data_IF_455606297331
#
_entry.id   IF_455606297331
#
_cell.length_a   1.000
_cell.length_b   1.000
_cell.length_c   1.000
_cell.angle_alpha   90.00
_cell.angle_beta   90.00
_cell.angle_gamma   90.00
#
_symmetry.space_group_name_H-M   'P 1'
#
loop_
_entity.id
_entity.type
_entity.pdbx_description
1 polymer ?
#
# COMPACT_ATOMS: atom_id res chain seq x y z
N UNK A 1 13.02 -38.79 8.50
CA UNK A 1 13.46 -37.63 9.47
C UNK A 1 14.09 -36.88 8.11
N UNK A 2 13.17 -35.71 7.50
CA UNK A 2 14.38 -35.32 5.91
C UNK A 2 15.15 -33.72 6.52
N UNK A 3 15.98 -33.96 6.09
CA UNK A 3 16.85 -32.44 6.41
C UNK A 3 16.25 -31.20 5.95
N UNK A 4 16.31 -29.87 6.22
CA UNK A 4 15.65 -29.02 6.33
C UNK A 4 16.69 -27.98 5.43
N UNK A 5 17.64 -28.29 4.36
CA UNK A 5 18.39 -27.72 3.64
C UNK A 5 17.52 -27.40 2.21
N UNK A 6 16.17 -28.42 1.69
CA UNK A 6 15.72 -28.51 0.42
C UNK A 6 14.12 -27.45 0.56
N UNK A 7 13.78 -27.13 1.68
CA UNK A 7 12.52 -26.22 1.77
C UNK A 7 12.93 -24.88 1.71
N UNK A 8 14.32 -24.28 1.78
CA UNK A 8 14.20 -23.17 1.07
C UNK A 8 14.65 -23.25 -0.33
N UNK A 9 14.98 -23.82 -0.92
CA UNK A 9 15.04 -24.17 -2.35
C UNK A 9 13.68 -23.93 -3.11
N UNK A 10 12.87 -24.52 -2.15
CA UNK A 10 11.42 -24.53 -3.37
C UNK A 10 10.90 -23.35 -3.00
N UNK A 11 10.74 -22.70 -2.00
CA UNK A 11 10.19 -21.27 -1.32
C UNK A 11 10.59 -20.15 -2.32
N UNK A 12 12.03 -20.97 -2.84
CA UNK A 12 12.86 -19.24 -3.19
C UNK A 12 12.46 -19.91 -5.04
N UNK A 13 12.02 -20.84 -5.53
CA UNK A 13 11.33 -20.74 -6.50
C UNK A 13 9.75 -20.87 -6.48
N UNK A 14 9.02 -20.99 -5.80
CA UNK A 14 7.60 -20.48 -5.91
C UNK A 14 7.40 -19.21 -5.81
N UNK A 15 8.26 -18.11 -4.79
CA UNK A 15 8.25 -16.57 -4.87
C UNK A 15 8.76 -16.02 -6.15
N UNK A 16 10.16 -16.36 -6.63
CA UNK A 16 9.96 -15.86 -8.40
C UNK A 16 8.91 -15.50 -9.03
N UNK A 17 8.13 -16.86 -8.92
CA UNK A 17 6.45 -16.92 -9.80
C UNK A 17 5.55 -15.80 -9.75
N UNK A 18 5.14 -15.42 -8.67
CA UNK A 18 4.10 -14.56 -7.89
C UNK A 18 4.51 -13.06 -8.67
N UNK A 19 5.57 -12.90 -9.00
CA UNK A 19 6.43 -11.48 -9.40
C UNK A 19 5.70 -11.65 -11.13
N UNK A 20 5.70 -12.56 -11.54
CA UNK A 20 5.71 -12.91 -13.04
C UNK A 20 4.46 -12.79 -13.72
N UNK A 21 3.09 -13.17 -12.88
CA UNK A 21 1.86 -13.18 -13.00
C UNK A 21 1.21 -11.76 -13.28
N UNK A 22 1.68 -10.55 -12.45
CA UNK A 22 1.00 -9.84 -12.16
C UNK A 22 1.70 -8.19 -13.10
N UNK A 23 0.95 -7.94 -13.95
CA UNK A 23 1.55 -6.14 -14.54
C UNK A 23 1.74 -5.06 -13.86
N UNK A 24 2.85 -4.70 -13.78
CA UNK A 24 3.23 -3.75 -12.82
C UNK A 24 2.55 -2.45 -13.37
N UNK A 25 1.84 -2.47 -14.31
CA UNK A 25 0.44 -1.00 -14.52
C UNK A 25 -0.10 -1.89 -13.80
N UNK A 26 -0.63 -3.08 -13.32
CA UNK A 26 -1.98 -3.04 -12.54
C UNK A 26 -1.89 -2.41 -10.85
N UNK A 27 -0.18 -2.98 -10.81
CA UNK A 27 -0.06 -2.62 -9.38
C UNK A 27 -0.19 -1.15 -9.14
N UNK A 28 0.45 -0.15 -10.06
CA UNK A 28 -0.15 1.63 -10.22
C UNK A 28 -1.83 1.63 -10.08
N UNK A 29 -2.66 0.84 -10.65
CA UNK A 29 -3.70 1.31 -10.95
C UNK A 29 -4.23 0.76 -9.23
N UNK A 30 -4.18 0.32 -8.54
CA UNK A 30 -4.25 -0.45 -7.49
C UNK A 30 -3.44 0.66 -6.06
N UNK A 31 -2.35 1.25 -6.33
CA UNK A 31 -2.01 2.19 -5.46
C UNK A 31 -3.07 3.51 -6.07
N UNK A 32 -3.27 3.62 -7.28
CA UNK A 32 -3.95 4.77 -7.20
C UNK A 32 -5.66 4.91 -6.81
N UNK A 33 -6.29 3.83 -6.74
CA UNK A 33 -7.35 3.48 -5.93
C UNK A 33 -7.35 3.51 -4.63
N UNK A 34 -6.60 2.66 -3.65
CA UNK A 34 -6.02 3.20 -2.91
C UNK A 34 -5.14 4.08 -1.48
N UNK A 35 -5.09 5.16 -2.41
CA UNK A 35 -5.02 6.43 -2.47
C UNK A 35 -5.55 7.29 -3.11
N UNK A 36 -6.87 7.78 -1.82
CA UNK A 36 -7.30 8.76 -2.63
C UNK A 36 -6.74 10.02 -3.37
N UNK A 37 -5.26 10.25 -3.34
CA UNK A 37 -4.94 11.32 -3.73
C UNK A 37 -3.74 11.21 -4.73
N UNK A 38 -3.96 10.24 -5.43
CA UNK A 38 -3.19 9.57 -6.49
C UNK A 38 -3.92 10.08 -7.83
N UNK A 39 -5.25 10.47 -8.05
CA UNK A 39 -6.23 10.73 -8.77
C UNK A 39 -5.72 12.05 -9.40
N UNK A 40 -5.62 12.51 -9.02
CA UNK A 40 -5.43 14.17 -9.28
C UNK A 40 -3.70 14.52 -9.89
N UNK A 41 -2.70 13.30 -10.06
CA UNK A 41 -1.23 13.22 -10.16
C UNK A 41 -1.50 12.59 -11.99
N UNK A 42 -2.82 12.64 -12.56
CA UNK A 42 -2.57 12.11 -14.14
C UNK A 42 -1.90 10.84 -13.86
N UNK A 43 -3.07 9.78 -13.32
CA UNK A 43 -3.08 8.90 -13.50
C UNK A 43 -2.94 8.25 -15.03
N UNK A 44 -3.55 8.72 -16.00
CA UNK A 44 -3.52 9.13 -17.50
C UNK A 44 -1.88 8.46 -18.47
N UNK A 45 -1.15 9.12 -18.08
CA UNK A 45 0.17 9.38 -18.50
C UNK A 45 0.82 7.90 -18.20
N UNK A 46 0.74 8.20 -16.66
CA UNK A 46 1.57 7.12 -16.23
C UNK A 46 1.34 5.40 -16.01
N UNK A 47 -0.10 5.55 -16.53
CA UNK A 47 -0.64 4.39 -16.83
C UNK A 47 -0.81 4.07 -18.48
N UNK A 48 -0.23 5.27 -19.47
CA UNK A 48 -0.21 4.56 -20.76
C UNK A 48 1.15 4.05 -21.15
N UNK A 49 2.16 4.25 -20.38
CA UNK A 49 3.38 3.76 -20.28
C UNK A 49 3.12 2.05 -19.61
N UNK A 50 4.26 1.30 -20.33
CA UNK A 50 4.55 -0.12 -20.05
C UNK A 50 5.78 0.28 -19.46
N UNK A 51 5.26 -0.58 -18.27
CA UNK A 51 7.09 -0.77 -17.02
C UNK A 51 7.28 -2.60 -17.09
N UNK A 52 8.60 -2.73 -17.86
CA UNK A 52 9.55 -3.73 -17.06
C UNK A 52 9.71 -4.06 -15.61
N UNK A 53 9.63 -3.28 -14.78
CA UNK A 53 10.13 -2.96 -13.66
C UNK A 53 9.34 -2.23 -12.79
N UNK A 54 8.61 -2.47 -11.54
CA UNK A 54 8.09 -1.86 -10.20
C UNK A 54 8.90 -0.82 -10.13
N UNK A 55 10.43 -1.18 -10.09
CA UNK A 55 11.25 0.25 -9.83
C UNK A 55 10.87 1.41 -10.55
N UNK A 56 10.92 1.28 -12.01
CA UNK A 56 10.30 2.41 -13.03
C UNK A 56 9.03 2.69 -12.81
N UNK A 57 8.35 2.32 -12.41
CA UNK A 57 6.97 2.81 -12.04
C UNK A 57 7.17 3.47 -10.41
N UNK A 58 7.92 2.82 -9.92
CA UNK A 58 8.25 4.02 -8.82
C UNK A 58 8.86 5.80 -9.30
N UNK A 59 10.00 5.42 -10.11
CA UNK A 59 10.70 5.88 -10.21
C UNK A 59 10.16 7.69 -11.33
N UNK A 60 8.69 6.59 -12.37
CA UNK A 60 7.76 7.64 -13.07
C UNK A 60 6.98 8.90 -12.28
N UNK A 61 6.71 7.74 -11.18
CA UNK A 61 5.29 8.41 -9.89
C UNK A 61 6.42 9.75 -9.43
N UNK A 62 7.21 9.45 -8.93
CA UNK A 62 8.20 10.04 -8.36
C UNK A 62 8.47 11.42 -8.87
N UNK A 63 9.00 10.89 -10.26
CA UNK A 63 9.33 12.00 -11.31
C UNK A 63 7.82 13.01 -11.40
N UNK A 64 7.38 12.72 -11.39
CA UNK A 64 5.87 13.63 -11.70
C UNK A 64 5.80 14.12 -10.36
N UNK A 65 5.50 13.35 -9.40
CA UNK A 65 4.96 13.78 -8.11
C UNK A 65 5.84 15.33 -7.29
N UNK A 66 6.88 14.87 -7.59
CA UNK A 66 8.11 15.03 -7.40
C UNK A 66 8.49 16.49 -7.92
N UNK A 67 8.09 16.28 -9.24
CA UNK A 67 7.98 17.75 -10.17
C UNK A 67 6.80 18.65 -10.23
N UNK A 68 6.36 18.30 -10.13
CA UNK A 68 4.33 18.90 -9.41
C UNK A 68 4.77 19.56 -8.09
N UNK A 69 5.55 18.98 -7.31
CA UNK A 69 5.58 19.23 -5.56
C UNK A 69 6.79 20.75 -5.59
N UNK A 70 7.63 20.74 -6.49
CA UNK A 70 9.06 21.72 -6.93
C UNK A 70 7.73 23.01 -7.45
N UNK A 71 7.04 22.68 -8.44
CA UNK A 71 6.68 23.84 -9.09
C UNK A 71 5.74 24.44 -8.32
N UNK A 72 4.87 23.61 -7.52
CA UNK A 72 3.94 24.45 -6.33
C UNK A 72 4.82 24.98 -5.32
N UNK A 73 6.39 24.87 -5.21
CA UNK A 73 7.34 24.92 -3.59
C UNK A 73 7.31 23.99 -3.12
N UNK A 74 8.66 23.53 -2.70
CA UNK A 74 8.84 22.83 -1.27
C UNK A 74 8.29 23.04 -0.03
N UNK A 75 7.33 22.22 0.84
CA UNK A 75 7.48 22.32 2.42
C UNK A 75 8.56 23.12 2.88
N UNK A 76 8.23 24.46 3.30
CA UNK A 76 9.02 24.44 4.71
C UNK A 76 8.61 24.39 5.69
N UNK A 77 8.99 24.43 7.01
CA UNK A 77 8.51 24.18 8.34
C UNK A 77 9.53 25.00 8.63
N UNK A 78 9.00 25.70 10.06
CA UNK A 78 10.28 26.37 10.98
C UNK A 78 11.50 25.23 11.89
N UNK A 79 12.19 24.97 12.06
CA UNK A 79 13.24 24.22 12.54
C UNK A 79 13.68 24.70 13.67
N UNK A 80 14.04 24.62 15.03
CA UNK A 80 14.69 25.26 16.20
C UNK A 80 16.20 24.81 15.75
N UNK A 81 16.66 25.99 15.66
CA UNK A 81 18.41 26.03 15.83
C UNK A 81 19.37 26.47 16.16
N UNK A 82 19.91 25.71 16.83
CA UNK A 82 20.71 26.10 18.32
C UNK A 82 22.43 26.72 17.31
N UNK A 83 22.81 28.11 17.29
CA UNK A 83 24.00 28.35 16.72
C UNK A 83 24.88 29.57 17.32
N UNK A 84 26.18 29.27 17.32
CA UNK A 84 27.20 30.50 18.10
C UNK A 84 27.21 31.50 16.89
N UNK A 85 26.44 32.53 16.83
CA UNK A 85 27.23 33.65 16.39
C UNK A 85 27.10 35.20 16.31
N UNK A 86 28.00 35.73 15.69
CA UNK A 86 27.85 37.26 16.03
C UNK A 86 27.10 38.05 15.95
N UNK A 87 25.59 38.06 15.63
CA UNK A 87 24.83 38.99 15.22
C UNK A 87 23.72 38.29 16.07
N UNK A 88 22.67 38.89 17.12
CA UNK A 88 21.87 38.88 18.06
C UNK A 88 20.82 37.94 17.34
N UNK A 89 20.26 36.77 17.11
CA UNK A 89 18.96 36.54 16.78
C UNK A 89 18.30 35.38 17.44
N UNK A 90 16.97 35.62 17.55
CA UNK A 90 16.11 35.01 18.39
C UNK A 90 16.35 34.54 19.93
N UNK A 91 16.52 33.61 20.78
CA UNK A 91 16.44 33.74 22.05
C UNK A 91 17.94 33.18 22.28
N UNK A 92 18.72 34.50 22.95
CA UNK A 92 19.92 34.59 23.74
C UNK A 92 20.54 33.30 24.66
N UNK A 93 21.12 32.18 24.39
CA UNK A 93 21.68 30.87 25.57
C UNK A 93 22.79 31.64 26.44
N UNK A 94 22.53 32.83 27.30
CA UNK A 94 23.42 33.25 28.08
C UNK A 94 24.71 32.18 28.84
N UNK A 95 24.13 30.92 29.57
CA UNK A 95 24.33 30.41 30.15
C UNK A 95 25.50 28.95 29.50
N UNK A 96 24.75 28.92 28.27
CA UNK A 96 25.90 28.32 26.93
C UNK A 96 27.29 28.98 26.56
N UNK A 97 26.18 30.23 26.28
CA UNK A 97 27.47 31.44 25.83
C UNK A 97 29.04 31.45 26.73
N UNK A 98 28.49 31.46 28.39
CA UNK A 98 29.21 31.69 28.99
C UNK A 98 30.31 30.26 29.74
N UNK A 99 29.37 29.14 29.13
CA UNK A 99 29.99 28.18 29.65
C UNK A 99 30.92 27.27 28.43
N UNK A 100 30.58 28.12 27.45
CA UNK A 100 31.48 27.51 25.84
C UNK A 100 32.20 28.85 25.63
N UNK A 101 32.48 30.26 26.41
CA UNK A 101 33.36 31.10 26.53
C UNK A 101 33.54 32.08 25.44
N UNK A 102 32.11 31.12 24.47
CA UNK A 102 31.83 31.75 23.16
C UNK A 102 31.71 33.55 22.66
N UNK A 103 31.87 34.37 24.16
CA UNK A 103 31.82 35.99 24.44
C UNK A 103 33.06 36.37 23.85
N UNK A 104 34.15 35.68 24.13
CA UNK A 104 35.84 36.18 24.24
C UNK A 104 35.88 36.14 22.27
N UNK A 105 35.30 35.69 21.69
CA UNK A 105 35.02 35.54 20.19
C UNK A 105 34.09 36.69 19.43
N UNK A 106 33.64 37.35 21.03
CA UNK A 106 32.17 38.28 19.98
C UNK A 106 31.26 37.65 19.63
N UNK A 107 30.82 36.10 20.09
CA UNK A 107 29.44 35.39 20.01
C UNK A 107 28.70 35.23 20.66
N UNK A 108 27.30 34.81 20.45
CA UNK A 108 26.65 34.08 21.56
C UNK A 108 25.75 32.87 20.73
N UNK A 109 25.71 32.19 21.85
CA UNK A 109 24.90 30.74 21.52
C UNK A 109 23.20 31.56 21.44
N UNK A 110 22.88 31.61 20.20
CA UNK A 110 21.52 32.10 20.14
C UNK A 110 20.71 30.63 19.66
N UNK A 111 19.12 30.65 20.01
CA UNK A 111 18.02 29.41 19.70
C UNK A 111 17.14 30.31 19.03
N UNK A 112 16.98 29.95 17.41
CA UNK A 112 15.74 30.43 16.48
C UNK A 112 15.21 29.83 15.60
N UNK A 113 14.16 29.64 15.66
CA UNK A 113 13.50 29.15 14.41
C UNK A 113 13.89 29.12 12.91
N UNK A 114 14.75 28.56 12.25
CA UNK A 114 15.02 28.46 11.14
C UNK A 114 13.92 28.18 10.28
N UNK A 115 13.52 29.08 9.16
CA UNK A 115 12.41 28.93 8.03
C UNK A 115 12.86 27.88 6.84
N UNK A 116 13.17 27.14 6.60
CA UNK A 116 13.78 26.10 6.14
C UNK A 116 13.22 24.75 4.54
N UNK A 117 12.99 24.73 4.19
CA UNK A 117 13.00 23.36 3.15
C UNK A 117 13.63 21.99 3.61
N UNK A 118 14.39 21.99 4.40
CA UNK A 118 15.09 20.61 4.99
C UNK A 118 14.14 20.40 5.98
N UNK A 119 12.84 19.71 5.84
CA UNK A 119 11.59 19.02 6.47
C UNK A 119 12.01 17.51 6.02
N UNK A 120 11.33 16.91 7.11
CA UNK A 120 11.01 15.32 7.12
C UNK A 120 10.97 14.76 5.58
N UNK A 121 9.76 15.36 4.74
CA UNK A 121 8.70 15.23 4.30
C UNK A 121 10.09 15.02 3.07
N UNK A 122 10.49 16.17 2.95
CA UNK A 122 11.36 16.68 1.63
C UNK A 122 13.02 15.84 1.84
N UNK A 123 13.52 15.12 2.81
CA UNK A 123 14.61 14.49 3.19
C UNK A 123 13.73 13.24 2.86
N UNK A 124 13.05 12.86 2.91
CA UNK A 124 12.23 11.50 2.85
C UNK A 124 12.32 11.32 1.28
N UNK A 125 11.62 12.22 0.51
CA UNK A 125 11.77 12.25 -1.32
C UNK A 125 13.24 12.27 -1.65
N UNK A 126 14.43 12.98 -1.12
CA UNK A 126 15.80 12.99 -1.54
C UNK A 126 15.98 11.53 -0.99
N UNK A 127 15.72 10.97 -0.49
CA UNK A 127 16.46 10.03 -0.17
C UNK A 127 15.92 8.62 -0.57
N UNK A 128 14.57 8.19 -0.95
CA UNK A 128 13.79 7.72 -2.13
C UNK A 128 14.21 7.84 -3.11
N UNK A 129 14.49 9.08 -4.22
CA UNK A 129 15.57 9.08 -5.47
C UNK A 129 16.56 8.47 -5.13
N UNK A 130 17.60 8.73 -4.09
CA UNK A 130 18.82 8.72 -4.08
C UNK A 130 18.80 6.94 -4.68
N UNK A 131 17.89 6.40 -3.71
CA UNK A 131 17.54 4.87 -3.69
C UNK A 131 17.62 4.13 -4.54
N UNK A 132 16.30 4.95 -5.77
CA UNK A 132 16.21 4.47 -7.14
C UNK A 132 17.29 4.47 -7.75
N UNK A 133 18.07 5.75 -7.82
CA UNK A 133 19.42 6.20 -8.63
C UNK A 133 20.24 4.59 -8.50
N UNK A 134 20.74 4.34 -7.38
CA UNK A 134 21.33 2.82 -7.23
C UNK A 134 20.73 1.94 -7.79
N UNK A 135 19.61 1.77 -7.99
CA UNK A 135 19.04 0.20 -8.89
C UNK A 135 19.36 0.11 -10.24
N UNK A 136 19.59 -0.82 -10.50
CA UNK A 136 20.11 -1.44 -11.58
C UNK A 136 18.68 -1.89 -12.46
N UNK A 137 17.66 -1.74 -12.02
CA UNK A 137 16.65 -1.60 -12.90
C UNK A 137 15.62 -0.98 -13.34
N UNK A 138 16.41 0.27 -12.60
CA UNK A 138 15.31 1.61 -13.04
C UNK A 138 16.75 2.41 -14.42
N UNK A 139 15.56 2.36 -15.61
CA UNK A 139 16.43 2.98 -16.58
C UNK A 139 16.88 4.48 -17.01
N UNK A 140 17.55 4.15 -17.97
CA UNK A 140 18.66 5.55 -17.40
C UNK A 140 17.97 6.56 -17.82
N UNK A 141 17.09 7.20 -18.77
CA UNK A 141 16.28 7.86 -19.10
C UNK A 141 15.54 8.84 -17.58
N UNK A 142 14.98 7.60 -16.85
CA UNK A 142 14.45 7.90 -15.19
C UNK A 142 15.37 8.33 -14.60
N UNK A 143 16.50 7.60 -14.54
CA UNK A 143 17.63 8.40 -13.33
C UNK A 143 18.03 9.21 -14.09
N UNK A 144 18.40 9.63 -15.32
CA UNK A 144 18.85 11.19 -15.79
C UNK A 144 17.32 12.18 -15.02
N UNK A 145 16.31 11.85 -14.87
CA UNK A 145 15.39 12.91 -14.81
C UNK A 145 15.15 13.02 -13.09
N UNK A 146 15.57 11.75 -12.35
CA UNK A 146 15.75 11.92 -11.05
C UNK A 146 16.96 12.54 -10.27
N UNK A 147 17.95 12.80 -11.13
CA UNK A 147 19.32 13.67 -10.95
C UNK A 147 19.30 15.22 -11.27
N UNK A 148 17.71 15.50 -12.22
CA UNK A 148 17.65 16.92 -12.40
C UNK A 148 16.78 17.19 -11.05
N UNK A 149 15.76 16.80 -10.76
CA UNK A 149 14.93 16.72 -9.66
C UNK A 149 15.81 16.80 -8.01
N UNK A 150 16.98 15.98 -8.14
CA UNK A 150 17.43 16.30 -6.68
C UNK A 150 18.46 17.36 -6.81
N UNK A 151 18.36 17.87 -7.58
CA UNK A 151 19.33 20.09 -7.68
C UNK A 151 18.35 20.48 -6.94
N UNK A 152 17.32 20.70 -7.23
CA UNK A 152 16.19 21.58 -6.12
C UNK A 152 16.54 20.71 -4.78
N UNK A 153 16.88 20.07 -4.21
CA UNK A 153 16.82 19.54 -3.15
C UNK A 153 18.36 19.99 -2.62
N UNK A 154 19.10 20.59 -3.24
CA UNK A 154 20.38 20.72 -2.34
C UNK A 154 20.68 21.21 -1.46
N UNK A 155 19.48 21.65 -0.62
CA UNK A 155 20.08 22.48 0.97
C UNK A 155 19.22 21.48 2.11
N UNK A 156 18.36 20.26 1.36
CA UNK A 156 18.08 19.15 2.26
C UNK A 156 18.90 18.47 2.46
N UNK A 157 19.06 18.15 3.74
CA UNK A 157 19.69 17.14 4.46
C UNK A 157 19.38 15.50 3.76
N UNK A 158 20.64 14.82 4.29
CA UNK A 158 20.48 13.21 3.70
C UNK A 158 20.44 12.26 4.63
N UNK A 159 18.83 11.70 5.24
CA UNK A 159 18.40 10.96 6.05
C UNK A 159 18.63 9.10 6.03
N UNK A 160 19.06 8.49 6.90
CA UNK A 160 19.56 7.32 6.75
C UNK A 160 17.77 6.58 6.73
N UNK A 161 17.72 5.40 5.85
CA UNK A 161 16.64 4.78 5.73
C UNK A 161 15.93 4.65 6.92
N UNK A 162 16.58 3.81 7.94
CA UNK A 162 16.58 3.34 8.88
C UNK A 162 15.96 4.21 10.12
N UNK A 163 16.29 5.57 9.57
CA UNK A 163 16.24 6.93 10.80
C UNK A 163 14.69 7.39 10.65
N UNK A 164 14.10 7.41 9.52
CA UNK A 164 12.83 7.85 9.11
C UNK A 164 12.22 7.35 10.45
N UNK A 165 11.46 8.21 11.45
CA UNK A 165 10.18 8.18 11.79
C UNK A 165 9.22 8.37 11.42
N UNK A 166 8.39 7.78 10.62
CA UNK A 166 7.48 7.72 9.80
C UNK A 166 5.92 8.30 10.60
N UNK A 167 5.74 8.31 11.74
CA UNK A 167 5.00 8.31 13.22
C UNK A 167 5.16 9.77 13.33
N UNK A 168 6.67 10.54 13.17
CA UNK A 168 6.34 12.27 13.38
C UNK A 168 5.85 12.28 12.23
N UNK A 169 5.46 12.34 11.09
CA UNK A 169 5.05 12.69 9.94
C UNK A 169 3.55 13.60 10.47
N UNK A 170 3.47 14.55 10.16
CA UNK A 170 2.23 15.59 10.03
C UNK A 170 1.74 16.08 8.97
N UNK A 171 0.47 15.57 8.45
CA UNK A 171 -0.68 16.21 7.62
C UNK A 171 -1.11 17.22 7.61
N UNK A 172 -1.26 18.39 7.25
CA UNK A 172 -2.34 19.65 7.49
C UNK A 172 -2.27 20.33 5.74
N UNK A 173 -3.36 20.96 5.44
CA UNK A 173 -3.42 21.99 4.26
C UNK A 173 -2.65 22.06 3.38
N UNK A 174 -1.43 22.60 4.26
CA UNK A 174 -0.16 23.19 3.65
C UNK A 174 0.93 22.23 3.11
N UNK A 175 0.48 20.88 3.25
CA UNK A 175 1.77 19.73 3.13
C UNK A 175 0.65 18.61 2.64
N UNK A 176 -0.73 18.97 2.27
CA UNK A 176 -1.54 17.54 2.15
C UNK A 176 -1.09 16.70 0.92
N UNK A 177 -0.58 17.71 -0.31
CA UNK A 177 0.11 17.62 -1.61
C UNK A 177 1.35 15.58 -1.53
N UNK A 178 2.07 15.99 -0.25
CA UNK A 178 3.14 15.22 0.24
C UNK A 178 2.65 13.89 0.47
N UNK A 179 1.55 14.00 0.98
CA UNK A 179 0.95 13.02 1.63
C UNK A 179 0.83 11.48 0.97
N UNK A 180 0.62 11.53 -0.40
CA UNK A 180 0.86 10.50 -1.30
C UNK A 180 2.16 10.32 -1.83
N UNK A 181 2.90 11.23 -1.95
CA UNK A 181 4.56 10.44 -2.52
C UNK A 181 5.09 10.11 -1.13
N UNK A 182 4.85 11.05 -0.15
CA UNK A 182 5.23 10.14 1.16
C UNK A 182 4.99 8.30 1.52
N UNK A 183 3.74 8.68 1.01
CA UNK A 183 3.41 6.84 1.25
C UNK A 183 3.76 6.11 -0.50
N UNK A 184 4.21 6.46 -0.92
CA UNK A 184 4.54 6.02 -2.20
C UNK A 184 6.60 5.72 -1.60
N UNK A 185 6.55 6.58 -1.15
CA UNK A 185 8.33 7.14 -0.45
C UNK A 185 8.11 5.54 0.50
N UNK A 186 7.59 5.37 1.39
CA UNK A 186 7.40 4.40 2.65
C UNK A 186 7.36 3.67 2.15
N UNK A 187 6.77 2.89 0.93
CA UNK A 187 6.15 1.65 0.19
C UNK A 187 8.36 1.17 -0.34
N UNK A 188 8.56 2.14 -1.22
CA UNK A 188 9.96 2.19 -1.80
C UNK A 188 11.34 2.14 -0.48
N UNK A 189 11.26 2.75 0.08
CA UNK A 189 12.01 2.66 1.40
C UNK A 189 11.93 1.11 2.03
N UNK A 190 10.83 0.83 2.55
CA UNK A 190 10.51 -0.41 3.42
C UNK A 190 10.66 -1.36 2.87
N UNK A 191 10.69 -1.43 1.49
CA UNK A 191 11.30 -2.83 1.53
C UNK A 191 12.31 -2.84 -0.09
N UNK A 192 12.79 -2.11 -0.32
CA UNK A 192 14.54 -1.94 -0.36
C UNK A 192 15.16 -2.28 0.50
N UNK A 193 14.72 -2.12 1.92
CA UNK A 193 15.67 -2.15 3.21
C UNK A 193 15.40 -3.86 3.41
N UNK A 194 14.56 -4.25 2.95
CA UNK A 194 14.35 -6.08 2.93
C UNK A 194 15.31 -6.58 2.26
N UNK A 195 15.96 -6.15 1.68
CA UNK A 195 16.95 -6.68 0.65
C UNK A 195 18.83 -6.73 1.16
N UNK A 196 18.56 -6.51 2.04
CA UNK A 196 20.34 -6.46 2.84
C UNK A 196 20.81 -7.92 3.21
N UNK A 197 20.87 -8.60 1.74
CA UNK A 197 22.07 -9.63 2.30
C UNK A 197 22.28 -10.51 1.14
N UNK A 198 23.37 -9.47 0.35
CA UNK A 198 23.72 -10.02 -1.10
C UNK A 198 22.94 -9.12 -1.89
N UNK A 199 23.66 -8.08 -2.47
CA UNK A 199 22.90 -6.83 -3.71
C UNK A 199 22.95 -7.73 -4.84
N UNK A 200 21.82 -8.46 -5.50
CA UNK A 200 20.84 -8.92 -6.47
C UNK A 200 19.47 -8.67 -5.86
N UNK A 201 18.57 -7.67 -6.88
CA UNK A 201 17.73 -7.55 -7.09
C UNK A 201 16.77 -8.02 -6.92
N UNK A 202 15.88 -7.47 -5.28
CA UNK A 202 15.09 -7.68 -4.46
C UNK A 202 13.95 -6.49 -4.36
N UNK A 203 14.02 -6.12 -4.70
CA UNK A 203 12.37 -5.13 -4.54
C UNK A 203 11.30 -6.28 -5.50
N UNK A 204 11.18 -7.02 -6.10
CA UNK A 204 10.46 -8.21 -6.26
C UNK A 204 9.83 -8.99 -4.96
N UNK A 205 11.35 -8.70 -3.60
CA UNK A 205 10.44 -9.93 -2.20
C UNK A 205 9.71 -8.92 -1.64
N UNK A 206 9.04 -8.02 -2.00
CA UNK A 206 9.26 -6.36 -1.16
C UNK A 206 7.42 -6.20 -0.79
N UNK A 207 6.61 -6.37 -1.11
CA UNK A 207 5.19 -6.50 -0.61
C UNK A 207 4.83 -7.34 0.27
N UNK A 208 5.55 -7.88 1.29
CA UNK A 208 5.04 -8.79 2.09
C UNK A 208 3.60 -9.09 2.07
N UNK A 209 3.21 -10.55 2.12
CA UNK A 209 2.29 -10.88 1.90
C UNK A 209 1.02 -9.89 2.44
N UNK A 210 1.44 -9.68 3.64
CA UNK A 210 0.26 -8.54 4.26
C UNK A 210 0.28 -7.17 3.59
N UNK A 211 1.40 -6.69 3.49
CA UNK A 211 1.02 -5.21 2.63
C UNK A 211 0.23 -5.58 1.33
N UNK A 212 0.51 -6.30 0.39
CA UNK A 212 -0.24 -6.92 -0.66
C UNK A 212 -1.78 -6.89 -0.67
N UNK A 213 -1.81 -7.79 0.17
CA UNK A 213 -3.38 -7.79 1.02
C UNK A 213 -4.01 -6.96 1.39
N UNK A 214 -3.55 -5.88 2.54
CA UNK A 214 -3.72 -4.44 2.67
C UNK A 214 -4.21 -3.56 1.35
N UNK A 215 -3.12 -3.89 0.45
CA UNK A 215 -3.22 -2.79 -0.56
C UNK A 215 -4.31 -3.19 -1.81
N UNK A 216 -4.38 -5.14 -1.71
CA UNK A 216 -5.41 -5.56 -2.89
C UNK A 216 -6.91 -4.84 -2.16
N UNK A 217 -7.01 -5.16 -0.77
CA UNK A 217 -8.51 -4.78 -0.01
C UNK A 217 -8.76 -3.96 -0.14
N UNK A 218 -8.27 -2.41 0.35
CA UNK A 218 -8.22 -1.04 0.40
C UNK A 218 -8.59 -0.77 -1.48
N UNK A 219 -7.72 -1.23 -2.32
CA UNK A 219 -8.19 -0.97 -4.20
C UNK A 219 -9.73 -1.61 -4.27
N UNK A 220 -9.78 -2.98 -3.89
CA UNK A 220 -11.40 -3.42 -4.28
C UNK A 220 -12.30 -2.57 -3.55
N UNK A 221 -12.61 -2.22 -2.34
CA UNK A 221 -13.03 -1.11 -1.39
C UNK A 221 -13.03 0.62 -2.36
N UNK A 222 -11.75 1.01 -2.59
CA UNK A 222 -11.83 2.13 -3.42
C UNK A 222 -12.54 2.48 -4.73
N UNK A 223 -12.56 0.86 -5.36
CA UNK A 223 -13.12 0.73 -6.31
C UNK A 223 -14.86 0.76 -6.53
N UNK A 224 -15.20 0.08 -5.63
CA UNK A 224 -16.55 0.22 -5.80
C UNK A 224 -16.85 1.44 -4.68
N UNK A 225 -16.13 1.89 -3.81
CA UNK A 225 -16.90 3.90 -3.41
C UNK A 225 -16.88 4.30 -4.41
N UNK A 226 -16.06 4.29 -5.90
CA UNK A 226 -15.97 5.10 -6.40
C UNK A 226 -16.97 5.32 -8.15
N UNK A 227 -17.28 3.70 -7.92
CA UNK A 227 -18.02 3.52 -9.41
C UNK A 227 -19.40 3.30 -8.86
N UNK A 228 -19.67 2.51 -7.48
CA UNK A 228 -21.12 1.92 -7.06
C UNK A 228 -20.84 2.57 -5.85
N UNK A 229 -21.29 3.79 -5.78
CA UNK A 229 -21.48 4.70 -3.99
C UNK A 229 -23.43 4.32 -3.65
N UNK A 230 -23.80 4.06 -4.87
CA UNK A 230 -25.25 3.45 -4.48
C UNK A 230 -24.97 1.96 -3.69
N UNK A 231 -23.90 1.51 -3.65
CA UNK A 231 -24.26 0.18 -3.15
C UNK A 231 -23.47 -0.09 -1.67
N UNK A 232 -23.46 1.72 -1.54
CA UNK A 232 -22.82 2.13 0.15
C UNK A 232 -21.56 1.44 0.43
N UNK A 233 -20.34 1.38 -0.35
CA UNK A 233 -19.45 0.43 -0.46
C UNK A 233 -18.25 0.83 1.22
N UNK A 234 -18.28 -0.12 2.03
CA UNK A 234 -17.70 -0.36 3.38
C UNK A 234 -17.20 -1.32 3.71
N UNK A 235 -16.42 -1.19 4.97
CA UNK A 235 -15.19 -2.40 5.95
C UNK A 235 -16.73 -1.68 6.79
N UNK A 236 -17.39 -3.01 7.04
CA UNK A 236 -18.90 -3.40 8.28
C UNK A 236 -18.16 -4.41 9.63
N UNK A 237 -18.46 -4.26 10.81
CA UNK A 237 -18.52 -4.90 11.83
C UNK A 237 -19.78 -5.46 11.39
N UNK A 238 -19.74 -7.42 11.78
CA UNK A 238 -20.80 -7.96 12.06
C UNK A 238 -21.12 -8.41 12.75
N UNK A 239 -22.02 -7.95 13.96
CA UNK A 239 -22.53 -8.54 14.94
C UNK A 239 -22.71 -9.89 14.55
N UNK A 240 -22.11 -11.00 15.99
CA UNK A 240 -22.84 -12.02 16.30
C UNK A 240 -24.29 -12.25 16.79
N UNK A 241 -24.75 -13.12 16.17
CA UNK A 241 -26.48 -13.63 16.82
C UNK A 241 -26.09 -14.27 17.34
N UNK A 242 -26.45 -13.48 18.76
CA UNK A 242 -26.43 -14.62 20.06
C UNK A 242 -27.01 -13.79 20.74
N UNK A 243 -27.99 -14.67 21.79
CA UNK A 243 -28.37 -13.55 22.90
C UNK A 243 -27.50 -13.35 24.16
N UNK A 244 -26.34 -13.40 24.36
CA UNK A 244 -25.26 -13.44 25.14
C UNK A 244 -24.25 -12.20 24.88
N UNK A 245 -23.80 -12.27 26.14
CA UNK A 245 -22.69 -10.76 25.93
C UNK A 245 -21.40 -11.25 24.95
N UNK A 246 -21.25 -10.84 23.84
CA UNK A 246 -19.66 -10.85 23.01
C UNK A 246 -18.25 -10.41 23.56
N UNK A 247 -18.07 -10.60 25.09
CA UNK A 247 -16.93 -10.04 25.23
C UNK A 247 -15.55 -10.48 24.67
N UNK A 248 -16.11 -12.17 24.83
CA UNK A 248 -14.61 -12.73 24.38
C UNK A 248 -15.14 -13.46 23.35
N UNK A 249 -15.74 -12.83 22.58
CA UNK A 249 -15.65 -13.17 21.16
C UNK A 249 -14.93 -12.30 19.93
N UNK A 250 -14.26 -12.98 19.21
CA UNK A 250 -13.56 -12.65 18.17
C UNK A 250 -14.12 -11.32 17.09
N UNK A 251 -14.05 -10.15 17.01
CA UNK A 251 -14.73 -9.34 16.47
C UNK A 251 -14.31 -9.57 14.55
N UNK A 252 -15.44 -10.13 14.20
CA UNK A 252 -16.40 -9.95 12.69
C UNK A 252 -16.01 -8.99 11.76
N UNK A 253 -15.38 -8.93 11.25
CA UNK A 253 -14.97 -6.91 10.17
C UNK A 253 -14.70 -7.89 9.10
N UNK A 254 -15.37 -7.49 8.27
CA UNK A 254 -15.32 -7.62 6.52
C UNK A 254 -14.58 -6.31 6.00
N UNK A 255 -13.87 -6.75 4.85
CA UNK A 255 -13.11 -6.19 4.19
C UNK A 255 -14.18 -5.31 3.03
N UNK A 256 -15.05 -5.32 2.54
CA UNK A 256 -15.88 -5.22 1.78
C UNK A 256 -17.41 -5.70 2.13
N UNK A 257 -18.52 -4.28 2.36
CA UNK A 257 -19.59 -4.55 2.11
C UNK A 257 -19.95 -3.95 1.14
N UNK A 258 -21.18 -4.82 0.05
CA UNK A 258 -22.31 -3.92 -0.14
C UNK A 258 -23.26 -3.94 -0.10
N UNK A 259 -24.35 -2.60 0.05
CA UNK A 259 -25.92 -3.12 0.21
C UNK A 259 -26.23 -2.70 -1.14
N UNK A 260 -27.83 -3.15 -1.41
CA UNK A 260 -28.52 -2.23 -2.41
C UNK A 260 -29.72 -3.08 -2.13
N UNK A 261 -30.62 -2.26 -1.52
CA UNK A 261 -32.32 -2.66 -1.07
C UNK A 261 -31.88 -3.51 0.15
N UNK A 262 -32.31 -4.14 -0.38
CA UNK A 262 -32.42 -5.59 0.84
C UNK A 262 -30.81 -7.21 0.92
N UNK A 263 -30.79 -6.47 -0.34
CA UNK A 263 -29.74 -7.82 -0.73
C UNK A 263 -28.05 -6.75 -0.64
N UNK A 264 -27.92 -7.91 0.10
CA UNK A 264 -26.08 -7.55 0.59
C UNK A 264 -25.04 -8.57 0.17
N UNK A 265 -24.04 -7.86 -0.06
CA UNK A 265 -22.83 -8.66 -0.38
C UNK A 265 -21.58 -8.36 0.63
N UNK A 266 -21.06 -9.52 0.82
CA UNK A 266 -20.01 -9.55 1.89
C UNK A 266 -18.67 -9.76 0.62
N UNK A 267 -17.82 -9.33 0.90
CA UNK A 267 -16.43 -9.85 -0.08
C UNK A 267 -15.69 -9.58 0.94
N UNK A 268 -14.71 -10.73 0.80
CA UNK A 268 -13.64 -11.54 1.61
C UNK A 268 -12.22 -11.60 0.93
N UNK A 269 -11.49 -10.51 0.79
CA UNK A 269 -10.63 -10.61 -0.31
C UNK A 269 -8.92 -11.61 0.14
N UNK A 270 -8.56 -11.92 -0.63
CA UNK A 270 -7.26 -12.73 -0.10
C UNK A 270 -6.49 -12.48 -1.22
N UNK A 271 -5.14 -12.31 -0.57
CA UNK A 271 -3.90 -12.42 -1.45
C UNK A 271 -3.16 -13.63 -1.21
N UNK A 272 -2.83 -14.65 -1.65
CA UNK A 272 -1.96 -15.78 -1.41
C UNK A 272 -1.51 -16.45 -2.74
N UNK A 273 -0.05 -16.83 -2.88
CA UNK A 273 0.51 -17.75 -3.75
C UNK A 273 -0.37 -18.94 -4.29
N UNK A 274 -1.01 -19.65 -3.17
CA UNK A 274 -1.95 -20.91 -3.45
C UNK A 274 -3.26 -20.14 -3.00
N UNK A 275 -4.21 -20.17 -4.02
CA UNK A 275 -5.97 -20.11 -3.62
C UNK A 275 -6.49 -21.80 -3.60
N UNK A 276 -5.86 -23.03 -3.53
CA UNK A 276 -6.45 -24.04 -3.24
C UNK A 276 -5.48 -24.56 -1.87
N UNK A 277 -5.94 -25.39 -1.92
CA UNK A 277 -5.47 -26.65 -0.57
C UNK A 277 -5.08 -27.70 -1.61
N UNK A 278 -4.23 -28.51 -1.43
CA UNK A 278 -4.00 -29.42 -2.22
C UNK A 278 -3.99 -30.85 -1.12
N UNK A 279 -3.79 -31.75 -1.03
CA UNK A 279 -4.40 -33.24 -0.11
C UNK A 279 -2.99 -33.74 -1.03
N UNK A 280 -1.70 -34.02 -0.51
CA UNK A 280 -0.37 -34.65 -0.75
C UNK A 280 -0.83 -36.31 -0.77
N UNK A 281 -1.64 -36.64 -0.14
CA UNK A 281 -1.92 -38.04 0.06
C UNK A 281 -3.21 -38.78 -1.04
N UNK A 282 -3.62 -37.78 -1.86
CA UNK A 282 -5.07 -38.14 -2.72
C UNK A 282 -4.70 -37.46 -3.93
N UNK A 283 -3.77 -36.20 -4.08
CA UNK A 283 -3.72 -35.33 -5.00
C UNK A 283 -4.87 -34.87 -5.59
N UNK A 284 -5.86 -34.28 -4.47
CA UNK A 284 -6.96 -33.63 -4.27
C UNK A 284 -6.93 -32.29 -4.28
N UNK A 285 -7.75 -31.59 -4.93
CA UNK A 285 -7.26 -29.94 -4.69
C UNK A 285 -8.91 -29.87 -4.25
N UNK A 286 -8.91 -28.82 -3.17
CA UNK A 286 -9.77 -28.31 -2.17
C UNK A 286 -10.01 -27.17 -1.87
N UNK A 287 -10.90 -26.21 -1.80
CA UNK A 287 -10.70 -24.69 -1.14
C UNK A 287 -10.37 -24.48 0.00
N UNK A 288 -9.51 -23.60 0.59
CA UNK A 288 -9.44 -23.03 1.54
C UNK A 288 -10.21 -23.02 2.40
N UNK A 289 -10.37 -24.06 3.92
CA UNK A 289 -11.23 -24.58 4.68
C UNK A 289 -11.17 -23.21 5.33
N UNK A 290 -10.45 -22.55 5.91
CA UNK A 290 -10.38 -21.23 6.47
C UNK A 290 -11.18 -20.51 6.41
N UNK A 291 -10.75 -19.62 4.71
CA UNK A 291 -11.60 -18.46 4.41
C UNK A 291 -12.80 -19.00 4.39
N UNK A 292 -13.22 -20.41 3.46
CA UNK A 292 -14.94 -20.59 3.29
C UNK A 292 -15.28 -20.26 5.16
N UNK A 293 -14.74 -21.19 6.06
CA UNK A 293 -15.30 -21.06 7.16
C UNK A 293 -15.52 -19.01 7.92
N UNK A 294 -14.72 -18.53 7.37
CA UNK A 294 -14.85 -17.00 7.81
C UNK A 294 -16.32 -16.23 6.98
N UNK A 295 -15.90 -16.75 5.70
CA UNK A 295 -16.95 -15.86 4.66
C UNK A 295 -18.44 -16.78 5.43
N UNK A 296 -18.60 -17.75 5.52
CA UNK A 296 -19.91 -18.82 5.80
C UNK A 296 -20.16 -17.59 7.22
N UNK A 297 -19.40 -17.63 8.47
CA UNK A 297 -19.59 -17.20 9.44
C UNK A 297 -20.35 -15.52 9.28
N UNK A 298 -19.25 -14.54 8.51
CA UNK A 298 -20.12 -13.15 8.18
C UNK A 298 -21.22 -13.42 7.64
N UNK A 299 -21.41 -14.48 6.70
CA UNK A 299 -22.54 -14.12 6.13
C UNK A 299 -24.35 -14.58 6.75
N UNK A 300 -23.62 -16.20 7.41
CA UNK A 300 -24.90 -16.33 8.46
C UNK A 300 -24.80 -15.26 9.80
N UNK A 301 -24.20 -14.56 10.50
CA UNK A 301 -24.43 -13.75 11.14
C UNK A 301 -25.39 -12.07 10.52
N UNK A 302 -25.17 -12.26 9.60
CA UNK A 302 -25.68 -11.22 8.74
C UNK A 302 -26.65 -11.01 8.19
N UNK A 303 -27.44 -12.42 7.43
CA UNK A 303 -28.38 -12.93 7.51
C UNK A 303 -28.83 -13.61 8.52
N UNK A 304 -29.60 -13.02 9.74
CA UNK A 304 -30.08 -13.71 11.08
C UNK A 304 -31.53 -14.31 10.32
N UNK A 305 -32.18 -13.28 9.87
CA UNK A 305 -33.67 -14.08 9.51
C UNK A 305 -33.73 -15.40 8.37
N UNK A 306 -32.80 -15.69 7.86
CA UNK A 306 -32.19 -16.58 7.18
C UNK A 306 -33.01 -15.66 5.86
N UNK A 307 -32.88 -14.95 5.57
CA UNK A 307 -33.97 -14.47 3.96
C UNK A 307 -33.38 -15.06 2.70
N UNK A 308 -31.91 -15.18 2.76
CA UNK A 308 -31.38 -15.64 1.69
C UNK A 308 -30.50 -14.20 1.08
N UNK A 309 -30.78 -13.37 1.37
CA UNK A 309 -30.94 -11.62 0.87
C UNK A 309 -29.32 -11.32 1.25
N UNK A 310 -28.60 -12.21 1.99
CA UNK A 310 -27.13 -12.18 1.96
C UNK A 310 -26.11 -12.98 1.41
N UNK A 311 -25.40 -12.93 0.67
CA UNK A 311 -24.14 -13.39 -0.12
C UNK A 311 -23.00 -13.30 0.18
N UNK A 312 -21.86 -14.20 0.49
CA UNK A 312 -20.69 -13.82 0.35
C UNK A 312 -19.82 -13.71 -0.60
N UNK A 313 -18.61 -12.96 -0.96
CA UNK A 313 -17.66 -13.53 -2.16
C UNK A 313 -16.09 -13.71 -1.15
N UNK A 314 -15.50 -14.53 -1.69
CA UNK A 314 -14.40 -14.52 -1.36
C UNK A 314 -13.44 -14.57 -2.90
N UNK A 315 -13.02 -13.63 -2.82
CA UNK A 315 -11.97 -12.73 -3.96
C UNK A 315 -10.36 -12.87 -3.74
N UNK A 316 -10.07 -13.86 -4.71
CA UNK A 316 -8.88 -14.31 -4.73
C UNK A 316 -8.39 -13.17 -5.71
N UNK A 317 -6.59 -12.70 -5.46
CA UNK A 317 -6.04 -12.14 -6.64
C UNK A 317 -5.43 -13.31 -6.79
N UNK A 318 -5.97 -13.51 -8.36
CA UNK A 318 -4.69 -14.58 -9.47
C UNK A 318 -3.23 -14.23 -9.74
N UNK A 319 -2.61 -15.37 -9.29
CA UNK A 319 -1.52 -15.86 -9.68
C UNK A 319 -1.34 -16.55 -10.32
N UNK A 320 0.18 -17.39 -10.60
CA UNK A 320 0.27 -18.55 -11.58
C UNK A 320 -0.24 -19.51 -11.27
N UNK A 321 -1.18 -19.82 -10.50
CA UNK A 321 -2.09 -20.95 -10.56
C UNK A 321 -3.16 -21.58 -11.47
N UNK A 322 -2.90 -22.45 -12.31
CA UNK A 322 -4.01 -22.70 -13.38
C UNK A 322 -5.10 -23.21 -12.97
N UNK A 323 -5.60 -23.24 -11.92
CA UNK A 323 -6.84 -23.86 -11.39
C UNK A 323 -7.04 -22.94 -10.49
N UNK A 324 -8.52 -21.87 -10.83
CA UNK A 324 -8.60 -20.93 -9.86
C UNK A 324 -10.33 -21.42 -9.76
N UNK A 325 -10.54 -20.89 -7.96
CA UNK A 325 -11.89 -21.06 -7.84
C UNK A 325 -12.75 -19.92 -8.23
N UNK A 326 -13.56 -20.42 -9.37
CA UNK A 326 -14.27 -19.36 -10.00
C UNK A 326 -15.66 -20.51 -9.99
N UNK A 327 -16.83 -20.33 -8.57
CA UNK A 327 -17.68 -21.57 -8.46
C UNK A 327 -18.80 -20.45 -7.82
N UNK A 328 -20.18 -20.81 -8.18
CA UNK A 328 -20.75 -20.13 -7.33
C UNK A 328 -21.71 -21.60 -6.35
N UNK A 329 -21.67 -21.48 -5.09
CA UNK A 329 -22.56 -22.03 -4.33
C UNK A 329 -23.85 -22.11 -3.57
N UNK A 330 -24.65 -22.42 -3.16
CA UNK A 330 -26.18 -22.38 -2.19
C UNK A 330 -25.40 -22.88 -0.88
N UNK A 331 -24.89 -22.51 -0.09
CA UNK A 331 -24.82 -23.10 1.50
C UNK A 331 -25.72 -22.45 2.18
N UNK A 332 -26.85 -23.50 2.88
CA UNK A 332 -27.73 -23.25 3.86
C UNK A 332 -28.41 -21.99 3.51
N UNK A 333 -28.90 -21.59 2.41
CA UNK A 333 -29.89 -20.58 1.68
C UNK A 333 -29.31 -19.50 1.25
N UNK A 334 -28.11 -19.09 1.27
CA UNK A 334 -27.08 -18.16 0.87
C UNK A 334 -26.50 -18.48 -0.05
N UNK A 335 -26.33 -17.62 -0.51
CA UNK A 335 -24.95 -17.67 -1.82
C UNK A 335 -23.29 -17.41 -1.39
N UNK A 336 -22.79 -18.40 -2.14
CA UNK A 336 -21.06 -18.26 -1.52
C UNK A 336 -20.69 -18.12 -2.84
N UNK A 337 -19.69 -17.00 -3.35
CA UNK A 337 -19.30 -17.45 -4.29
C UNK A 337 -17.66 -17.17 -4.11
N UNK A 338 -17.12 -18.26 -5.21
CA UNK A 338 -15.29 -17.92 -4.94
C UNK A 338 -14.79 -17.13 -6.24
N UNK A 339 -14.26 -16.64 -6.64
CA UNK A 339 -14.13 -15.97 -7.85
C UNK A 339 -12.52 -15.39 -7.47
N UNK A 340 -11.97 -14.99 -8.64
CA UNK A 340 -10.63 -14.98 -8.76
C UNK A 340 -10.41 -13.60 -9.83
N UNK A 341 -9.67 -12.85 -9.83
CA UNK A 341 -9.53 -11.18 -10.23
C UNK A 341 -7.77 -11.54 -10.07
N UNK A 342 -8.01 -11.13 -12.02
CA UNK A 342 -6.96 -11.55 -12.54
C UNK A 342 -5.72 -10.70 -13.09
N UNK A 343 -5.27 -10.23 -12.14
CA UNK A 343 -4.23 -8.95 -12.31
C UNK A 343 -2.94 -9.51 -13.27
N UNK A 344 -2.97 -9.92 -14.17
CA UNK A 344 -1.85 -10.41 -14.76
C UNK A 344 -2.80 -9.83 -16.39
N UNK A 345 -4.11 -9.53 -16.55
CA UNK A 345 -4.67 -8.99 -17.66
C UNK A 345 -4.86 -7.50 -17.66
N UNK A 346 -5.23 -6.88 -18.60
CA UNK A 346 -5.55 -5.97 -19.11
C UNK A 346 -6.43 -5.52 -18.04
N UNK A 347 -6.24 -3.84 -17.95
CA UNK A 347 -7.16 -3.03 -16.80
C UNK A 347 -8.77 -3.25 -16.98
N UNK A 348 -8.87 -3.33 -18.44
CA UNK A 348 -10.57 -3.29 -18.85
C UNK A 348 -11.06 -4.84 -18.05
N UNK A 349 -10.29 -5.95 -18.12
CA UNK A 349 -10.64 -6.92 -17.87
C UNK A 349 -10.79 -7.48 -16.50
N UNK A 350 -9.74 -6.80 -15.65
CA UNK A 350 -10.05 -6.60 -14.57
C UNK A 350 -11.23 -5.96 -13.83
N UNK A 351 -11.78 -4.44 -14.43
CA UNK A 351 -12.67 -4.18 -14.04
C UNK A 351 -13.91 -4.50 -14.65
N UNK A 352 -14.35 -5.76 -15.54
CA UNK A 352 -15.20 -6.06 -15.72
C UNK A 352 -15.43 -7.71 -15.03
N UNK A 353 -14.19 -8.10 -14.72
CA UNK A 353 -14.29 -9.02 -13.39
C UNK A 353 -15.27 -8.31 -12.02
N UNK A 354 -14.47 -7.37 -11.47
CA UNK A 354 -15.38 -6.84 -10.32
C UNK A 354 -16.70 -6.37 -10.89
N UNK A 355 -16.77 -5.63 -11.64
CA UNK A 355 -18.55 -5.36 -12.47
C UNK A 355 -19.18 -6.59 -11.80
N UNK A 356 -18.85 -7.81 -12.55
CA UNK A 356 -19.57 -9.09 -12.45
C UNK A 356 -19.49 -9.78 -11.31
N UNK A 357 -18.93 -9.24 -10.08
CA UNK A 357 -19.92 -9.54 -8.33
C UNK A 357 -20.89 -8.80 -8.53
N UNK A 358 -21.21 -7.80 -8.40
CA UNK A 358 -22.08 -7.12 -8.44
C UNK A 358 -23.90 -7.19 -9.34
N UNK A 359 -23.79 -8.02 -10.25
CA UNK A 359 -24.66 -8.65 -10.68
C UNK A 359 -25.82 -9.27 -10.18
N UNK A 360 -25.82 -9.39 -8.84
CA UNK A 360 -26.31 -10.35 -8.02
C UNK A 360 -27.57 -9.59 -7.18
N UNK A 361 -26.62 -8.37 -7.43
CA UNK A 361 -27.70 -6.92 -5.68
C UNK A 361 -28.49 -6.37 -7.00
N UNK A 362 -28.32 -6.51 -8.57
CA UNK A 362 -29.08 -6.12 -9.44
C UNK A 362 -30.25 -6.90 -9.54
N UNK A 363 -30.34 -8.08 -9.29
CA UNK A 363 -31.49 -9.09 -9.88
C UNK A 363 -32.74 -8.68 -8.76
N UNK A 364 -33.99 -8.82 -9.54
CA UNK A 364 -34.95 -8.56 -8.51
C UNK A 364 -35.44 -9.31 -7.62
#
# INVERSE_FOLDING_TARGET
>A
MIHPRWSIGLARLEVLFVADSIKVKNIYYMLSYASQNLHEAGIDQVAAEEFDHIHDLFAAILIRGVGDQIRRGLHKNYVPQEETIGSLRGRIQITESIKQQTMLRRKMVCLFDEFTEDTLHNQILKQTMLLLLRMGSVRPDYKKELRKLLMYLGNVTDIAPRAIRWDALRYHRNNATYKMLINICWLVINGLLLTTESGGYRLARWLADEQMHRLYERFVLAYYQRHHPEFAPRASYINWDIAEDTYWLPVMKSDITLTYKEKTIIIDTKWYSKTMQTNSMYDSKSFISSHMYQIFTYVKNKDRLGSGNVAGVLLYAKTNESITPDNDLVLSGNRISLKTLDLGREWDRITEQLESLCSWLLTE
#
